data_IF_051732924905
#
_entry.id   IF_051732924905
#
_cell.length_a   1.000
_cell.length_b   1.000
_cell.length_c   1.000
_cell.angle_alpha   90.00
_cell.angle_beta   90.00
_cell.angle_gamma   90.00
#
_symmetry.space_group_name_H-M   'P 1'
#
loop_
_entity.id
_entity.type
_entity.pdbx_description
1 polymer ?
#
# COMPACT_ATOMS: atom_id res chain seq x y z
N UNK A 1 17.81 30.00 -3.11
CA UNK A 1 17.21 29.60 -2.13
C UNK A 1 16.68 27.70 -1.77
N UNK A 2 17.89 27.25 -1.93
CA UNK A 2 17.30 25.79 -1.77
C UNK A 2 15.89 25.66 -1.24
N UNK A 3 14.59 25.05 -1.42
CA UNK A 3 13.44 24.64 -0.74
C UNK A 3 13.69 23.62 -0.48
N UNK A 4 14.02 22.91 0.91
CA UNK A 4 13.90 21.98 1.57
C UNK A 4 12.40 21.48 1.87
N UNK A 5 12.17 20.68 0.32
CA UNK A 5 10.93 20.10 0.62
C UNK A 5 10.74 19.02 1.94
N UNK A 6 10.20 19.29 2.99
CA UNK A 6 10.23 18.30 4.10
C UNK A 6 9.67 17.46 3.39
N UNK A 7 10.01 16.25 3.47
CA UNK A 7 8.82 14.68 2.54
C UNK A 7 8.44 14.22 3.80
N UNK A 8 7.10 14.51 4.11
CA UNK A 8 6.21 14.16 4.83
C UNK A 8 6.72 12.68 5.11
N UNK A 9 5.95 11.70 6.27
CA UNK A 9 6.38 10.75 6.28
C UNK A 9 4.77 10.04 5.88
N UNK A 10 4.89 8.67 5.63
CA UNK A 10 3.92 7.67 5.00
C UNK A 10 3.05 8.01 5.60
N UNK A 11 3.02 7.61 7.07
CA UNK A 11 1.36 7.68 7.82
C UNK A 11 0.85 8.87 8.02
N UNK A 12 1.95 10.22 7.13
CA UNK A 12 1.05 10.99 7.15
C UNK A 12 0.31 11.33 6.23
N UNK A 13 0.23 10.76 5.16
CA UNK A 13 -0.36 10.91 4.05
C UNK A 13 -1.98 10.16 4.00
N UNK A 14 -3.22 11.02 4.04
CA UNK A 14 -4.51 10.47 3.37
C UNK A 14 -5.29 10.42 2.41
N UNK A 15 -5.43 9.63 1.81
CA UNK A 15 -5.86 9.21 0.37
C UNK A 15 -7.46 9.66 0.33
N UNK A 16 -8.07 10.64 -0.63
CA UNK A 16 -9.31 10.96 -0.46
C UNK A 16 -10.23 9.38 -0.51
N UNK A 17 -11.08 9.64 0.34
CA UNK A 17 -11.91 8.23 0.47
C UNK A 17 -11.57 7.23 0.70
N UNK A 18 -11.73 6.15 1.53
CA UNK A 18 -11.65 4.87 1.96
C UNK A 18 -11.48 4.25 1.15
N UNK A 19 -10.79 2.57 0.80
CA UNK A 19 -10.95 1.59 -0.22
C UNK A 19 -10.91 0.05 0.88
N UNK A 20 -11.99 -0.19 0.51
CA UNK A 20 -12.36 -1.51 1.30
C UNK A 20 -11.68 -3.00 0.83
N UNK A 21 -11.48 -3.50 2.31
CA UNK A 21 -10.56 -5.04 1.57
C UNK A 21 -11.08 -5.81 0.95
N UNK A 22 -10.38 -6.51 0.28
CA UNK A 22 -10.55 -7.49 -0.58
C UNK A 22 -11.71 -7.01 -1.69
N UNK A 23 -12.76 -8.48 -2.29
CA UNK A 23 -13.72 -7.85 -3.24
C UNK A 23 -14.88 -8.19 -3.28
N UNK A 24 -16.01 -7.14 -3.37
CA UNK A 24 -17.47 -8.04 -3.09
C UNK A 24 -17.60 -9.32 -4.37
N UNK A 25 -17.37 -9.54 -5.42
CA UNK A 25 -17.86 -10.76 -6.17
C UNK A 25 -16.58 -11.68 -5.90
N UNK A 26 -15.89 -12.00 -4.86
CA UNK A 26 -15.19 -12.96 -4.69
C UNK A 26 -14.42 -12.55 -3.32
N UNK A 27 -15.11 -14.00 -2.46
CA UNK A 27 -14.64 -14.11 -0.86
C UNK A 27 -12.75 -14.21 -1.17
N UNK A 28 -12.00 -13.94 -0.08
CA UNK A 28 -10.60 -14.84 0.16
C UNK A 28 -9.97 -13.90 -0.24
N UNK A 29 -9.89 -12.63 -1.73
CA UNK A 29 -9.04 -11.29 -1.85
C UNK A 29 -8.37 -10.49 -1.07
N UNK A 30 -8.09 -10.88 0.12
CA UNK A 30 -6.97 -10.40 1.20
C UNK A 30 -6.18 -11.22 1.67
N UNK A 31 -4.94 -11.06 1.77
CA UNK A 31 -4.35 -11.42 2.93
C UNK A 31 -3.57 -10.69 3.53
N UNK A 32 -2.95 -11.35 4.82
CA UNK A 32 -2.53 -10.78 5.65
C UNK A 32 -1.34 -11.10 5.82
N UNK A 33 -0.07 -10.35 6.28
CA UNK A 33 1.27 -10.47 6.87
C UNK A 33 1.54 -9.77 7.70
N UNK A 34 2.43 -10.69 8.60
CA UNK A 34 2.95 -10.04 10.33
C UNK A 34 4.31 -9.31 10.02
N UNK A 35 4.16 -8.67 8.89
CA UNK A 35 5.90 -8.00 8.95
C UNK A 35 6.29 -7.79 7.80
N UNK A 36 6.54 -6.43 7.37
CA UNK A 36 6.70 -5.97 5.79
C UNK A 36 8.15 -6.90 5.40
N UNK A 37 9.16 -8.06 6.48
CA UNK A 37 10.07 -8.61 5.99
C UNK A 37 9.33 -10.03 4.72
N UNK A 38 8.22 -10.50 5.98
CA UNK A 38 7.52 -12.01 5.25
C UNK A 38 6.85 -11.53 3.68
N UNK A 39 6.38 -9.74 3.49
CA UNK A 39 5.41 -9.19 2.63
C UNK A 39 6.67 -9.40 1.26
N UNK A 40 7.62 -9.50 1.86
CA UNK A 40 9.02 -8.92 1.06
C UNK A 40 9.81 -9.98 0.13
N UNK A 41 9.24 -11.38 0.66
CA UNK A 41 9.81 -12.42 0.39
C UNK A 41 9.87 -12.80 -1.21
N UNK A 42 10.64 -13.18 -1.94
CA UNK A 42 10.39 -13.39 -2.90
C UNK A 42 10.05 -14.36 -3.52
N UNK A 43 8.45 -14.54 -4.75
CA UNK A 43 7.62 -15.21 -4.91
C UNK A 43 8.52 -16.94 -5.53
N UNK A 44 9.69 -16.88 -5.58
CA UNK A 44 10.60 -17.63 -6.10
C UNK A 44 10.57 -18.94 -4.69
N UNK A 45 10.35 -18.33 -3.42
CA UNK A 45 10.62 -19.56 -2.32
C UNK A 45 9.57 -19.89 -1.98
N UNK A 46 8.15 -19.29 -2.58
CA UNK A 46 6.57 -19.97 -2.55
C UNK A 46 6.08 -20.71 -2.84
N UNK A 47 5.03 -21.31 -3.19
CA UNK A 47 3.85 -21.73 -3.86
C UNK A 47 3.19 -20.78 -4.56
N UNK A 48 3.01 -20.86 -5.76
CA UNK A 48 2.09 -20.43 -6.96
C UNK A 48 0.38 -19.31 -6.50
N UNK A 49 0.54 -20.35 -5.18
CA UNK A 49 -1.22 -20.11 -4.95
C UNK A 49 -1.32 -19.32 -3.14
N UNK A 50 0.05 -19.12 -3.26
CA UNK A 50 0.24 -17.77 -1.99
C UNK A 50 0.12 -16.54 -3.18
N UNK A 51 -0.67 -16.06 -3.34
CA UNK A 51 -0.85 -14.71 -3.69
C UNK A 51 -0.28 -13.44 -3.60
N UNK A 52 0.49 -13.65 -2.11
CA UNK A 52 1.14 -12.47 -1.80
C UNK A 52 2.17 -12.00 -1.83
N UNK A 53 3.03 -13.14 -2.02
CA UNK A 53 4.37 -12.56 -2.37
C UNK A 53 4.25 -12.37 -3.90
N UNK A 54 3.44 -12.91 -4.51
CA UNK A 54 3.77 -12.75 -5.84
C UNK A 54 3.17 -11.14 -6.38
N UNK A 55 2.80 -10.06 -5.41
CA UNK A 55 3.00 -9.08 -5.00
C UNK A 55 3.98 -8.30 -5.18
N UNK A 56 5.10 -9.09 -4.69
CA UNK A 56 6.00 -7.90 -4.12
C UNK A 56 7.00 -7.87 -4.84
N UNK A 57 7.39 -9.19 -6.21
CA UNK A 57 8.58 -8.74 -7.11
C UNK A 57 7.97 -9.44 -8.14
N UNK A 58 7.00 -9.06 -8.60
CA UNK A 58 6.25 -9.81 -9.94
C UNK A 58 6.33 -8.53 -11.01
N UNK A 59 5.66 -8.84 -12.31
CA UNK A 59 5.63 -7.81 -12.89
C UNK A 59 4.56 -6.54 -12.81
N UNK A 60 5.10 -5.86 -12.95
CA UNK A 60 4.06 -4.47 -12.60
C UNK A 60 2.89 -4.27 -13.46
N UNK A 61 3.23 -4.67 -14.76
CA UNK A 61 1.97 -4.73 -15.54
C UNK A 61 0.73 -5.73 -15.84
N UNK A 62 0.96 -6.60 -14.71
CA UNK A 62 0.27 -7.78 -13.96
C UNK A 62 -0.02 -7.56 -12.81
N UNK A 63 0.23 -6.79 -11.73
CA UNK A 63 0.29 -6.39 -10.36
C UNK A 63 0.31 -5.38 -10.36
N UNK A 64 -0.83 -4.50 -10.91
CA UNK A 64 -1.03 -3.13 -10.45
C UNK A 64 -1.42 -2.75 -9.42
N UNK A 65 -0.39 -1.92 -8.34
CA UNK A 65 -0.16 -1.27 -7.45
C UNK A 65 -1.06 0.18 -7.74
N UNK A 66 -2.26 0.35 -7.45
CA UNK A 66 -3.31 1.60 -7.96
C UNK A 66 -3.20 2.46 -6.65
N UNK A 67 -3.61 1.71 -5.07
CA UNK A 67 -3.15 2.54 -4.00
C UNK A 67 -2.68 1.79 -2.77
N UNK A 68 -2.29 2.76 -1.88
CA UNK A 68 -1.56 2.42 -0.84
C UNK A 68 -2.60 3.12 0.33
N UNK A 69 -2.34 2.87 1.71
CA UNK A 69 -2.91 3.57 2.87
C UNK A 69 -2.12 2.75 3.93
N UNK A 70 -1.34 3.94 4.76
CA UNK A 70 -0.59 3.46 6.16
C UNK A 70 -1.53 4.34 6.88
N UNK A 71 -1.88 2.84 7.81
CA UNK A 71 -2.87 3.07 9.06
C UNK A 71 -2.07 3.09 10.02
N UNK A 72 -2.45 4.35 11.12
CA UNK A 72 -1.86 4.20 12.46
C UNK A 72 -3.22 3.82 13.43
N UNK A 73 -3.11 2.89 14.49
CA UNK A 73 -4.58 3.25 15.35
C UNK A 73 -3.97 4.95 16.25
N UNK A 74 -5.07 5.18 15.94
CA UNK A 74 -5.69 6.47 16.89
C UNK A 74 -6.50 5.61 17.97
N UNK A 75 -5.76 6.08 19.56
CA UNK A 75 -5.73 6.11 21.06
C UNK A 75 -7.40 6.18 21.31
N UNK A 76 -7.73 7.40 20.66
CA UNK A 76 -9.17 8.05 20.80
C UNK A 76 -10.24 6.93 20.33
N UNK A 77 -9.61 6.07 19.18
CA UNK A 77 -10.88 5.38 18.84
C UNK A 77 -10.55 3.97 20.16
N UNK A 78 -9.93 3.78 20.70
CA UNK A 78 -10.13 2.35 21.66
C UNK A 78 -10.45 3.17 23.25
N UNK A 79 -10.62 4.32 23.37
CA UNK A 79 -11.20 5.01 25.15
C UNK A 79 -11.56 3.86 25.33
N UNK A 80 -13.10 3.03 25.13
CA UNK A 80 -13.73 2.00 25.83
C UNK A 80 -12.96 0.78 26.32
N UNK A 81 -12.43 0.82 25.34
CA UNK A 81 -11.14 -0.77 25.55
C UNK A 81 -10.29 -0.46 26.14
N UNK A 82 -9.55 0.45 26.70
CA UNK A 82 -8.45 1.22 27.60
C UNK A 82 -9.11 1.28 28.88
N UNK A 83 -10.56 1.67 28.96
CA UNK A 83 -11.13 1.91 29.84
C UNK A 83 -11.53 0.71 30.84
N UNK A 84 -11.72 -0.44 29.54
CA UNK A 84 -12.45 -1.71 30.01
C UNK A 84 -11.54 -2.66 30.86
N UNK A 85 -10.34 -2.45 30.25
CA UNK A 85 -9.18 -3.44 30.54
C UNK A 85 -7.82 -2.88 30.24
N UNK A 86 -6.91 -2.30 31.63
CA UNK A 86 -6.03 -1.54 31.88
C UNK A 86 -4.80 -2.64 31.04
N UNK A 87 -4.69 -3.33 30.60
CA UNK A 87 -3.40 -4.22 29.91
C UNK A 87 -3.75 -4.53 28.48
N UNK A 88 -4.91 -3.46 28.26
CA UNK A 88 -4.93 -3.43 26.77
C UNK A 88 -4.27 -2.91 25.42
N UNK A 89 -3.45 -4.12 25.00
CA UNK A 89 -2.45 -3.47 23.65
C UNK A 89 -3.48 -2.76 22.55
N UNK A 90 -3.09 -1.78 22.35
CA UNK A 90 -3.59 -0.25 20.93
C UNK A 90 -2.86 -1.48 20.09
N UNK A 91 -3.61 -1.63 19.04
CA UNK A 91 -3.24 -2.32 17.27
C UNK A 91 -1.89 -1.39 17.00
N UNK A 92 -1.28 -2.13 16.53
CA UNK A 92 0.09 -1.63 15.64
C UNK A 92 0.07 -0.91 14.22
N UNK A 93 0.51 -0.13 13.63
CA UNK A 93 0.27 -0.10 12.37
C UNK A 93 0.36 -0.74 11.21
N UNK A 94 -0.13 -1.08 10.30
CA UNK A 94 -0.66 -1.70 9.37
C UNK A 94 -0.84 -0.42 7.69
N UNK A 95 0.45 -1.13 7.09
CA UNK A 95 -0.03 -0.92 5.43
C UNK A 95 -0.54 -1.83 4.43
N UNK A 96 -1.85 -1.10 4.45
CA UNK A 96 -2.93 -1.97 3.10
C UNK A 96 -2.43 -1.66 1.79
N UNK A 97 -2.38 -2.63 1.00
CA UNK A 97 -1.99 -2.04 -0.62
C UNK A 97 -3.38 -3.11 -1.23
N UNK A 98 -3.38 -2.11 -2.70
CA UNK A 98 -4.27 -2.49 -3.16
C UNK A 98 -4.08 -2.57 -4.53
N UNK A 99 -4.11 -4.14 -5.11
CA UNK A 99 -4.03 -4.25 -6.43
C UNK A 99 -4.41 -4.43 -7.87
N UNK A 100 -4.38 -4.25 -8.67
CA UNK A 100 -5.53 -4.54 -9.66
C UNK A 100 -4.65 -5.52 -10.98
N UNK A 101 -5.14 -7.10 -11.00
CA UNK A 101 -4.44 -8.18 -12.06
C UNK A 101 -5.16 -7.30 -12.83
N UNK A 102 -4.40 -6.83 -13.80
CA UNK A 102 -5.19 -6.31 -14.92
C UNK A 102 -5.72 -7.43 -16.18
N UNK A 103 -5.06 -8.42 -16.29
CA UNK A 103 -5.50 -9.31 -17.14
C UNK A 103 -6.79 -10.29 -16.94
N UNK A 104 -7.19 -9.73 -15.64
CA UNK A 104 -8.38 -10.71 -14.85
C UNK A 104 -9.16 -9.75 -14.30
N UNK A 105 -9.28 -8.43 -14.39
CA UNK A 105 -10.04 -7.44 -13.65
C UNK A 105 -9.80 -8.28 -12.23
N UNK A 106 -8.90 -8.42 -11.30
CA UNK A 106 -9.01 -9.38 -9.81
C UNK A 106 -8.39 -8.12 -9.21
N UNK A 107 -9.14 -7.53 -8.38
CA UNK A 107 -9.29 -6.64 -7.27
C UNK A 107 -8.14 -7.51 -5.88
N UNK A 108 -7.41 -7.25 -5.80
CA UNK A 108 -6.75 -7.69 -4.59
C UNK A 108 -6.17 -6.95 -3.96
N UNK A 109 -6.63 -6.92 -2.57
CA UNK A 109 -6.02 -6.21 -1.36
C UNK A 109 -4.73 -6.86 -0.34
N UNK A 110 -3.79 -6.68 0.36
CA UNK A 110 -3.00 -7.38 1.32
C UNK A 110 -3.16 -6.36 2.28
N UNK A 111 -2.98 -6.42 3.45
CA UNK A 111 -2.52 -5.97 5.00
C UNK A 111 -1.04 -6.33 5.20
N UNK A 112 -0.16 -5.35 5.88
CA UNK A 112 0.54 -6.11 6.46
C UNK A 112 1.13 -5.35 7.71
N UNK A 113 1.43 -5.64 8.63
CA UNK A 113 2.20 -5.14 9.89
C UNK A 113 3.51 -4.43 9.47
N UNK A 114 3.63 -3.12 9.86
CA UNK A 114 4.61 -2.57 9.53
C UNK A 114 5.11 -1.22 11.24
N UNK A 115 6.06 -0.81 10.96
CA UNK A 115 6.38 -0.13 11.80
C UNK A 115 6.86 1.30 11.21
N UNK A 116 7.50 2.06 12.14
CA UNK A 116 7.97 3.61 11.49
C UNK A 116 9.23 2.76 11.25
N UNK A 117 10.57 1.87 11.51
CA UNK A 117 11.65 1.36 11.00
C UNK A 117 11.44 0.95 9.82
N UNK A 118 10.45 0.45 9.34
CA UNK A 118 9.92 -0.40 7.71
C UNK A 118 9.85 1.02 6.74
N UNK A 119 9.56 2.29 7.05
CA UNK A 119 8.77 3.21 6.41
C UNK A 119 9.92 3.43 4.75
N UNK A 120 11.23 3.28 5.60
CA UNK A 120 12.75 3.52 4.85
C UNK A 120 12.18 2.97 3.33
N UNK A 121 12.57 1.27 3.74
CA UNK A 121 12.23 0.56 2.45
C UNK A 121 10.83 0.71 2.01
N UNK A 122 9.54 0.96 2.64
CA UNK A 122 8.15 0.81 1.83
C UNK A 122 8.07 1.90 1.22
N UNK A 123 8.90 2.79 1.47
CA UNK A 123 9.02 4.48 0.95
C UNK A 123 9.84 4.12 -0.85
N UNK A 124 10.95 3.12 -0.63
CA UNK A 124 11.40 2.58 -2.00
C UNK A 124 10.75 2.30 -2.78
N UNK A 125 10.18 1.04 -2.28
CA UNK A 125 9.33 -0.10 -3.51
C UNK A 125 7.93 0.94 -3.54
N UNK A 126 7.64 1.85 -3.01
CA UNK A 126 5.73 2.50 -3.16
C UNK A 126 6.63 3.89 -4.13
N UNK A 127 8.12 4.07 -4.29
CA UNK A 127 8.46 5.10 -5.19
C UNK A 127 8.18 4.49 -6.49
N UNK A 128 8.95 3.09 -6.31
CA UNK A 128 8.97 2.29 -7.66
C UNK A 128 7.99 1.87 -8.62
N UNK A 129 6.75 1.56 -7.66
CA UNK A 129 5.65 1.31 -8.09
C UNK A 129 4.59 2.67 -8.32
N UNK A 130 4.83 3.88 -7.76
CA UNK A 130 4.41 5.47 -8.43
C UNK A 130 4.98 5.50 -9.55
N UNK A 131 6.23 5.27 -9.87
CA UNK A 131 7.24 5.68 -11.26
C UNK A 131 6.07 4.61 -12.15
N UNK A 132 5.47 3.25 -12.48
CA UNK A 132 5.21 2.94 -12.92
C UNK A 132 3.53 2.76 -13.20
N UNK A 133 2.58 3.37 -12.53
CA UNK A 133 1.40 4.23 -12.42
C UNK A 133 1.83 5.59 -13.56
N UNK A 134 2.54 6.25 -13.11
CA UNK A 134 3.01 7.60 -13.67
C UNK A 134 2.61 7.61 -14.93
N UNK A 135 3.87 6.50 -16.02
CA UNK A 135 4.34 5.85 -16.73
C UNK A 135 3.08 5.94 -17.54
N UNK A 136 1.81 4.99 -16.99
CA UNK A 136 0.47 4.91 -17.79
C UNK A 136 -0.47 5.56 -17.89
N UNK A 137 0.11 6.88 -17.35
CA UNK A 137 -0.68 8.59 -17.66
C UNK A 137 0.36 9.20 -18.00
N UNK A 138 1.58 9.24 -18.34
CA UNK A 138 2.17 9.91 -18.91
C UNK A 138 2.21 10.19 -20.76
N UNK A 139 1.48 10.24 -21.41
CA UNK A 139 1.08 10.41 -22.83
C UNK A 139 0.10 11.23 -22.92
N UNK A 140 -1.03 11.33 -21.99
CA UNK A 140 -2.18 12.31 -21.62
C UNK A 140 -1.41 13.34 -20.83
N UNK A 141 -0.78 13.04 -19.75
CA UNK A 141 -0.32 14.23 -18.70
C UNK A 141 0.97 15.47 -19.18
N UNK A 142 1.77 14.52 -20.01
CA UNK A 142 3.38 15.46 -20.58
C UNK A 142 2.72 16.26 -21.99
N UNK A 143 1.42 16.00 -22.84
CA UNK A 143 1.08 16.58 -23.59
C UNK A 143 0.32 17.67 -23.22
N UNK A 144 -0.52 17.87 -22.16
CA UNK A 144 -0.65 19.14 -21.40
C UNK A 144 0.68 19.71 -21.17
N UNK A 145 1.15 19.13 -20.55
CA UNK A 145 2.17 20.03 -20.35
C UNK A 145 3.34 21.05 -21.14
N UNK A 146 3.05 20.33 -22.27
CA UNK A 146 3.99 21.19 -23.22
C UNK A 146 2.79 21.84 -24.18
N UNK A 147 1.65 22.23 -23.95
CA UNK A 147 0.59 23.29 -24.32
C UNK A 147 0.30 24.32 -23.01
N UNK A 148 0.63 24.11 -22.04
CA UNK A 148 0.69 24.91 -20.68
C UNK A 148 1.78 25.98 -20.72
N UNK A 149 2.88 25.18 -21.82
CA UNK A 149 3.83 25.86 -21.58
C UNK A 149 4.58 27.09 -23.06
N UNK A 150 3.69 26.66 -23.69
CA UNK A 150 3.26 28.11 -25.13
C UNK A 150 2.33 28.89 -25.24
#
# INVERSE_FOLDING_TARGET
>A
MSTETTTKHLWEIDHPYYCSEGNFYKAGMHSIFESWAEFAEPSSQTPIEDLGNLLYDFDEDLNLLWRWDWKRADPSDYEYEIEADPDFEIPGDTLQLFFMLQRKAYNISVEVAVTEADEPAVREWLEAKALHMRRLWAPLLDVVATEAAA
#
